data_IF_428467528516
#
_entry.id   IF_428467528516
#
_cell.length_a   1.000
_cell.length_b   1.000
_cell.length_c   1.000
_cell.angle_alpha   90.00
_cell.angle_beta   90.00
_cell.angle_gamma   90.00
#
_symmetry.space_group_name_H-M   'P 1'
#
loop_
_entity.id
_entity.type
_entity.pdbx_description
1 polymer ?
#
# COMPACT_ATOMS: atom_id res chain seq x y z
N UNK A 1 29.98 -19.33 4.05
CA UNK A 1 29.18 -20.52 3.35
C UNK A 1 28.31 -19.96 2.24
N UNK A 2 29.00 -20.40 0.91
CA UNK A 2 28.69 -19.47 -0.06
C UNK A 2 26.92 -19.54 -0.12
N UNK A 3 26.22 -18.21 -0.89
CA UNK A 3 25.33 -17.93 -1.45
C UNK A 3 25.53 -18.65 -2.91
N UNK A 4 24.43 -19.80 -2.97
CA UNK A 4 23.96 -20.27 -4.21
C UNK A 4 22.43 -19.86 -5.09
N UNK A 5 22.49 -19.12 -6.19
CA UNK A 5 21.42 -18.31 -6.93
C UNK A 5 20.69 -19.61 -7.58
N UNK A 6 19.76 -20.16 -7.45
CA UNK A 6 19.15 -21.36 -8.25
C UNK A 6 17.69 -22.37 -7.16
N UNK A 7 17.31 -21.46 -6.73
CA UNK A 7 15.36 -22.51 -6.66
C UNK A 7 14.66 -21.41 -6.66
N UNK A 8 13.99 -21.77 -8.05
CA UNK A 8 12.88 -21.18 -8.24
C UNK A 8 11.73 -21.28 -7.00
N UNK A 9 11.20 -19.63 -5.87
CA UNK A 9 9.65 -20.22 -5.86
C UNK A 9 9.30 -19.73 -4.11
N UNK A 10 10.47 -19.62 -3.66
CA UNK A 10 10.21 -19.32 -1.95
C UNK A 10 10.38 -17.93 -1.36
N UNK A 11 9.28 -17.01 -1.35
CA UNK A 11 9.60 -15.88 -0.50
C UNK A 11 10.77 -15.94 0.46
N UNK A 12 11.77 -15.26 0.05
CA UNK A 12 12.79 -15.21 1.36
C UNK A 12 12.28 -14.69 2.30
N UNK A 13 11.09 -13.91 2.64
CA UNK A 13 10.95 -13.27 3.71
C UNK A 13 10.32 -14.54 4.71
N UNK A 14 10.11 -15.74 4.46
CA UNK A 14 9.31 -16.98 5.21
C UNK A 14 10.30 -17.77 5.44
N UNK A 15 11.75 -17.43 5.64
CA UNK A 15 12.71 -18.35 5.62
C UNK A 15 14.17 -17.55 6.54
N UNK A 16 13.90 -16.45 6.81
CA UNK A 16 14.69 -16.11 7.35
C UNK A 16 14.41 -15.04 8.26
N UNK A 17 13.72 -15.58 9.46
CA UNK A 17 13.68 -14.74 10.68
C UNK A 17 15.23 -15.24 11.52
N UNK A 18 16.38 -14.12 11.49
CA UNK A 18 17.40 -14.86 12.37
C UNK A 18 17.27 -15.23 13.67
N UNK A 19 17.65 -16.72 13.85
CA UNK A 19 17.79 -16.81 15.76
C UNK A 19 18.50 -15.93 16.46
N UNK A 20 17.85 -15.16 17.35
CA UNK A 20 18.31 -14.09 17.91
C UNK A 20 19.68 -14.39 19.01
N UNK A 21 19.66 -15.89 19.17
CA UNK A 21 20.81 -16.28 20.21
C UNK A 21 21.89 -16.62 19.38
N UNK A 22 22.06 -16.06 18.05
CA UNK A 22 23.40 -16.10 17.17
C UNK A 22 24.01 -14.73 16.98
N UNK A 23 23.52 -13.60 17.49
CA UNK A 23 23.82 -12.32 17.72
C UNK A 23 24.41 -12.24 18.90
N UNK A 24 25.46 -11.78 19.32
CA UNK A 24 25.75 -10.62 20.46
C UNK A 24 25.62 -9.66 20.32
N UNK A 25 25.59 -8.71 19.18
CA UNK A 25 25.28 -6.97 19.88
C UNK A 25 24.16 -7.11 18.62
N UNK A 26 22.82 -5.88 19.75
CA UNK A 26 21.82 -5.75 19.21
C UNK A 26 21.32 -4.16 18.86
N UNK A 27 20.94 -3.84 17.93
CA UNK A 27 21.35 -2.03 17.44
C UNK A 27 19.89 -1.77 16.80
N UNK A 28 19.61 -0.85 18.06
CA UNK A 28 18.57 0.01 17.84
C UNK A 28 18.77 1.36 16.84
N UNK A 29 17.84 1.58 15.88
CA UNK A 29 18.37 3.36 14.87
C UNK A 29 17.41 3.83 14.61
N UNK A 30 17.11 4.87 15.59
CA UNK A 30 16.56 6.04 15.22
C UNK A 30 16.78 6.93 13.87
N UNK A 31 16.16 6.59 12.49
CA UNK A 31 16.36 7.19 11.38
C UNK A 31 15.63 8.58 10.60
N UNK A 32 16.36 9.43 10.99
CA UNK A 32 15.41 10.50 10.73
C UNK A 32 16.25 11.03 9.54
N UNK A 33 16.05 12.38 8.32
CA UNK A 33 16.76 12.70 7.31
C UNK A 33 17.87 13.34 7.74
N UNK A 34 18.04 13.92 8.45
CA UNK A 34 19.45 14.73 8.82
C UNK A 34 20.04 14.02 9.87
N UNK A 35 19.43 13.40 10.74
CA UNK A 35 20.33 12.62 12.40
C UNK A 35 19.74 11.40 12.24
N UNK A 36 20.83 10.23 12.57
CA UNK A 36 20.75 9.05 13.03
C UNK A 36 21.28 9.08 14.26
N UNK A 37 20.41 7.81 15.20
CA UNK A 37 21.10 8.07 16.82
C UNK A 37 20.89 6.48 16.88
N UNK A 38 21.99 6.19 17.54
CA UNK A 38 21.90 4.38 17.58
C UNK A 38 22.04 4.43 18.83
N UNK A 39 21.56 2.98 19.26
CA UNK A 39 21.58 2.51 20.82
C UNK A 39 22.32 1.35 20.21
N UNK A 40 23.35 0.23 21.06
CA UNK A 40 23.34 -0.61 21.10
C UNK A 40 24.04 -1.85 22.46
N UNK A 41 23.16 -2.61 22.58
CA UNK A 41 23.48 -3.75 23.36
C UNK A 41 24.09 -4.62 23.08
N UNK A 42 25.68 -4.66 23.77
CA UNK A 42 26.29 -6.23 24.23
C UNK A 42 25.66 -6.70 25.12
N UNK A 43 25.06 -8.59 24.62
CA UNK A 43 24.32 -8.91 25.17
C UNK A 43 25.06 -9.97 25.86
N UNK A 44 26.43 -9.94 26.17
CA UNK A 44 27.77 -10.66 26.95
C UNK A 44 27.79 -10.30 28.14
N UNK A 45 27.96 -8.75 27.64
CA UNK A 45 28.40 -7.68 28.96
C UNK A 45 27.21 -6.94 29.44
N UNK A 46 26.28 -6.35 28.67
CA UNK A 46 24.99 -5.85 29.18
C UNK A 46 25.78 -4.50 29.11
N UNK A 47 26.99 -3.68 28.43
CA UNK A 47 26.99 -2.87 28.23
C UNK A 47 25.90 -2.35 27.14
N UNK A 48 25.68 -0.81 26.92
CA UNK A 48 24.95 -0.29 26.13
C UNK A 48 26.07 0.91 25.77
N UNK A 49 26.12 0.83 24.54
CA UNK A 49 26.47 2.02 23.66
C UNK A 49 25.82 2.66 23.01
N UNK A 50 26.01 4.58 23.07
CA UNK A 50 25.43 4.95 21.90
C UNK A 50 25.95 6.29 21.26
N UNK A 51 25.40 6.65 19.96
CA UNK A 51 26.29 6.95 18.86
C UNK A 51 25.05 8.00 18.01
N UNK A 52 25.86 9.33 17.88
CA UNK A 52 24.62 10.06 16.98
C UNK A 52 25.72 10.26 15.78
N UNK A 53 24.86 10.07 14.48
CA UNK A 53 25.31 10.78 13.32
C UNK A 53 24.61 11.81 12.62
N UNK A 54 25.48 12.17 11.72
CA UNK A 54 24.73 12.70 10.46
C UNK A 54 23.78 12.27 9.41
N UNK A 55 23.74 12.15 7.94
CA UNK A 55 23.05 11.92 7.48
C UNK A 55 23.78 10.87 6.44
N UNK A 56 25.07 10.43 6.95
CA UNK A 56 25.76 9.76 6.18
C UNK A 56 25.70 8.24 6.46
N UNK A 57 25.33 7.25 5.94
CA UNK A 57 24.89 6.18 6.32
C UNK A 57 26.35 5.23 6.07
N UNK A 58 27.01 5.42 5.94
CA UNK A 58 28.46 4.73 5.57
C UNK A 58 29.24 5.60 7.26
N UNK A 59 29.18 6.13 7.96
CA UNK A 59 29.36 6.31 9.46
C UNK A 59 27.85 5.29 10.43
N UNK A 60 26.86 5.21 10.18
CA UNK A 60 26.06 4.36 10.56
C UNK A 60 26.49 3.03 10.51
N UNK A 61 27.09 2.39 9.26
CA UNK A 61 27.23 0.90 8.62
C UNK A 61 28.70 0.72 9.45
N UNK A 62 29.74 1.70 9.29
CA UNK A 62 31.24 1.55 9.81
C UNK A 62 31.29 1.37 11.32
N UNK A 63 30.12 2.11 12.28
CA UNK A 63 30.08 2.09 13.64
C UNK A 63 29.58 1.02 14.20
N UNK A 64 28.24 0.44 13.24
CA UNK A 64 27.53 -1.22 13.84
C UNK A 64 28.84 -2.07 13.56
N UNK A 65 29.88 -1.99 12.65
CA UNK A 65 30.37 -3.04 12.21
C UNK A 65 31.65 -3.12 13.17
N UNK A 66 31.57 -1.74 13.85
CA UNK A 66 33.03 -1.66 14.88
C UNK A 66 32.39 -2.44 16.12
N UNK A 67 31.44 -3.19 16.47
CA UNK A 67 30.86 -3.38 18.06
C UNK A 67 31.14 -4.65 17.68
N UNK A 68 31.28 -5.56 18.71
CA UNK A 68 31.47 -6.89 19.46
C UNK A 68 30.26 -7.92 18.11
N UNK A 69 30.79 -8.15 17.43
CA UNK A 69 30.21 -9.39 16.26
C UNK A 69 29.53 -10.67 16.93
N UNK A 70 28.43 -11.59 16.63
CA UNK A 70 27.53 -11.02 15.58
C UNK A 70 26.71 -9.75 15.33
N UNK A 71 26.23 -8.84 15.15
CA UNK A 71 25.66 -7.85 14.65
C UNK A 71 24.23 -8.01 14.51
N UNK A 72 23.14 -7.57 14.89
CA UNK A 72 21.66 -7.61 14.20
C UNK A 72 20.71 -5.87 14.52
N UNK A 73 20.74 -5.61 13.64
CA UNK A 73 20.47 -3.43 13.90
C UNK A 73 18.90 -3.94 13.10
N UNK A 74 18.17 -3.08 13.51
CA UNK A 74 16.91 -2.13 13.24
C UNK A 74 16.14 -0.74 13.61
N UNK A 75 15.78 -0.67 12.63
CA UNK A 75 15.23 0.52 12.46
C UNK A 75 13.42 0.55 11.94
N UNK A 76 12.80 1.97 12.51
CA UNK A 76 11.28 1.71 11.76
C UNK A 76 11.54 1.83 10.56
N UNK A 77 10.38 1.43 9.93
CA UNK A 77 10.12 1.91 8.55
C UNK A 77 9.40 2.90 8.59
N UNK A 78 9.90 4.20 7.52
CA UNK A 78 9.61 5.87 7.70
C UNK A 78 10.21 6.09 6.44
N UNK A 79 9.56 7.13 6.25
CA UNK A 79 10.15 8.03 5.00
C UNK A 79 11.42 8.67 4.38
N UNK A 80 12.24 7.37 5.43
CA UNK A 80 13.82 7.19 4.52
C UNK A 80 13.72 6.37 4.00
N UNK A 81 12.44 5.53 3.71
CA UNK A 81 12.84 4.07 2.91
C UNK A 81 13.68 3.14 3.44
N UNK A 82 14.07 2.11 2.46
CA UNK A 82 15.09 1.01 2.48
C UNK A 82 16.66 0.97 2.28
N UNK A 83 16.85 2.23 2.45
CA UNK A 83 18.72 2.28 1.97
C UNK A 83 19.43 1.84 2.74
N UNK A 84 19.49 2.08 3.77
CA UNK A 84 20.33 1.41 5.48
C UNK A 84 20.14 0.13 5.51
N UNK A 85 18.76 -0.55 5.10
CA UNK A 85 18.96 -1.77 5.09
C UNK A 85 19.95 -2.50 4.29
N UNK A 86 19.24 -1.91 3.26
CA UNK A 86 20.19 -2.71 1.92
C UNK A 86 22.01 -2.58 1.97
N UNK A 87 22.15 -1.37 2.55
CA UNK A 87 23.61 -1.00 2.94
C UNK A 87 24.28 -1.64 4.09
N UNK A 88 23.50 -2.09 5.24
CA UNK A 88 23.48 -3.06 6.46
C UNK A 88 23.83 -4.63 5.48
N UNK A 89 22.83 -5.13 4.98
CA UNK A 89 22.82 -6.39 4.79
C UNK A 89 24.12 -6.06 2.97
N UNK A 90 24.52 -5.38 2.58
CA UNK A 90 25.74 -5.32 2.02
C UNK A 90 27.59 -5.78 2.20
N UNK A 91 27.07 -4.80 3.40
CA UNK A 91 28.11 -4.88 4.52
C UNK A 91 28.11 -5.93 5.47
N UNK A 92 27.59 -7.14 5.41
CA UNK A 92 27.30 -8.16 6.46
C UNK A 92 26.55 -8.51 7.47
N UNK A 93 26.02 -7.00 7.58
CA UNK A 93 25.46 -6.72 9.21
C UNK A 93 23.82 -7.30 9.03
N UNK A 94 23.15 -8.20 9.84
CA UNK A 94 21.66 -8.39 9.80
C UNK A 94 20.85 -7.41 10.19
N UNK A 95 19.87 -6.83 9.37
CA UNK A 95 18.90 -5.87 9.89
C UNK A 95 17.63 -6.46 9.53
N UNK A 96 16.58 -6.08 10.41
CA UNK A 96 15.25 -5.64 10.57
C UNK A 96 14.62 -4.78 10.79
N UNK A 97 13.12 -4.22 9.65
CA UNK A 97 12.80 -3.10 9.34
C UNK A 97 11.48 -3.27 10.32
N UNK A 98 11.66 -2.05 11.46
CA UNK A 98 10.36 -2.69 12.09
C UNK A 98 8.93 -2.05 11.26
N UNK A 99 8.07 -2.56 11.83
CA UNK A 99 6.90 -2.02 11.63
C UNK A 99 6.36 -1.03 12.25
N UNK A 100 5.53 0.25 12.36
CA UNK A 100 5.56 1.21 12.65
C UNK A 100 4.23 1.16 14.04
N UNK A 101 3.06 0.44 13.14
CA UNK A 101 1.97 0.33 14.17
C UNK A 101 2.04 -1.00 15.31
N UNK A 102 2.89 -1.63 14.90
CA UNK A 102 3.29 -3.22 15.63
C UNK A 102 3.83 -2.74 17.14
N UNK A 103 4.92 -1.31 17.20
CA UNK A 103 5.67 -1.00 18.08
C UNK A 103 4.78 -0.51 19.10
N UNK A 104 5.25 -2.10 20.62
CA UNK A 104 4.76 -1.67 21.64
C UNK A 104 5.62 -0.74 22.36
N UNK A 105 4.74 0.16 23.17
CA UNK A 105 4.93 1.82 24.05
C UNK A 105 4.56 1.51 25.12
N UNK A 106 5.35 1.38 26.33
CA UNK A 106 4.68 2.01 27.28
C UNK A 106 3.47 3.21 27.89
N UNK A 107 2.39 2.74 28.59
CA UNK A 107 1.12 3.27 28.20
C UNK A 107 2.02 4.67 29.64
N UNK A 108 3.13 4.74 29.89
CA UNK A 108 3.13 6.09 30.59
C UNK A 108 4.33 6.64 30.48
N UNK A 109 5.07 6.53 29.20
CA UNK A 109 5.95 7.32 28.68
C UNK A 109 5.81 8.49 27.53
N UNK A 110 6.36 9.48 28.30
CA UNK A 110 5.57 10.84 27.69
C UNK A 110 6.25 11.32 27.12
N UNK A 111 7.55 11.42 27.25
CA UNK A 111 9.20 11.67 27.10
C UNK A 111 9.80 11.17 26.02
N UNK A 112 9.63 12.00 24.78
CA UNK A 112 10.39 11.65 23.13
C UNK A 112 11.25 11.65 23.00
N UNK A 113 12.75 11.31 22.90
CA UNK A 113 14.03 11.87 22.22
C UNK A 113 14.43 10.63 21.03
N UNK A 114 15.32 10.81 20.07
CA UNK A 114 15.68 9.93 19.33
C UNK A 114 16.41 8.95 20.12
N UNK A 115 17.31 8.89 21.43
CA UNK A 115 17.86 8.51 22.45
C UNK A 115 17.00 7.49 23.13
N UNK A 116 16.01 8.12 23.11
CA UNK A 116 15.29 6.42 23.73
C UNK A 116 14.36 5.58 22.66
N UNK A 117 14.08 6.69 21.50
CA UNK A 117 13.25 5.90 20.47
C UNK A 117 14.71 4.40 19.95
N UNK A 118 15.66 5.30 19.87
CA UNK A 118 16.66 4.16 19.21
C UNK A 118 17.04 3.05 20.63
N UNK A 119 17.11 3.56 21.75
CA UNK A 119 17.15 2.53 22.43
C UNK A 119 16.09 1.62 23.27
N UNK A 120 15.02 1.97 22.99
CA UNK A 120 13.33 1.15 22.31
C UNK A 120 13.63 -0.37 21.48
N UNK A 121 13.85 0.50 20.45
CA UNK A 121 13.71 -0.28 19.11
C UNK A 121 14.63 -1.46 19.32
N UNK A 122 16.50 -1.23 20.08
CA UNK A 122 17.67 -1.69 20.63
C UNK A 122 16.82 -2.89 21.77
N UNK A 123 16.30 -2.69 22.20
CA UNK A 123 15.28 -3.45 23.43
C UNK A 123 14.52 -4.29 22.89
N UNK A 124 13.08 -3.85 21.62
CA UNK A 124 12.04 -4.92 21.43
C UNK A 124 12.90 -5.79 20.64
N UNK A 125 14.11 -5.65 19.59
CA UNK A 125 15.28 -6.51 19.08
C UNK A 125 15.29 -7.46 19.94
N UNK A 126 16.13 -7.10 20.93
CA UNK A 126 17.01 -8.21 21.96
C UNK A 126 16.08 -8.94 22.80
N UNK A 127 14.56 -8.55 22.78
CA UNK A 127 13.08 -9.80 23.07
C UNK A 127 12.74 -9.86 21.85
N UNK A 128 13.02 -9.96 21.03
CA UNK A 128 12.07 -10.89 19.84
C UNK A 128 10.86 -10.22 19.56
N UNK A 129 10.62 -9.22 19.96
CA UNK A 129 8.93 -7.62 19.73
C UNK A 129 8.89 -7.39 18.74
N UNK A 130 9.78 -7.51 17.78
CA UNK A 130 10.13 -6.42 16.73
C UNK A 130 9.03 -7.82 15.43
N UNK A 131 7.80 -6.56 14.87
CA UNK A 131 7.31 -6.98 13.81
C UNK A 131 7.72 -6.47 12.77
N UNK A 132 8.83 -7.49 12.05
CA UNK A 132 9.48 -7.25 10.74
C UNK A 132 8.28 -6.65 9.87
N UNK A 133 8.55 -5.72 9.27
CA UNK A 133 8.14 -5.57 7.30
C UNK A 133 9.45 -6.10 6.55
N UNK A 134 8.58 -6.53 5.54
CA UNK A 134 9.04 -6.96 4.03
C UNK A 134 9.64 -6.28 3.27
N UNK A 135 10.78 -5.74 3.32
CA UNK A 135 11.65 -4.79 2.82
C UNK A 135 11.25 -5.05 1.05
N UNK A 136 10.58 -4.21 0.27
CA UNK A 136 10.66 -4.68 -0.75
C UNK A 136 12.02 -4.40 -1.85
N UNK A 137 12.08 -5.18 -2.67
CA UNK A 137 13.30 -4.84 -4.48
C UNK A 137 13.12 -3.07 -4.24
N UNK A 138 14.47 -2.88 -4.87
CA UNK A 138 14.69 -1.22 -5.72
C UNK A 138 13.62 -1.04 -6.27
N UNK A 139 13.27 -2.14 -7.34
CA UNK A 139 12.44 -2.38 -8.48
C UNK A 139 10.92 -1.99 -8.03
N UNK A 140 10.44 -2.66 -7.14
CA UNK A 140 9.05 -2.98 -6.40
C UNK A 140 8.43 -1.57 -5.34
N UNK A 141 9.88 -0.61 -5.55
CA UNK A 141 10.07 0.56 -4.19
C UNK A 141 9.27 1.36 -5.22
N UNK A 142 10.14 1.48 -6.90
CA UNK A 142 9.88 2.41 -7.74
C UNK A 142 8.98 2.46 -8.36
N UNK A 143 8.42 0.95 -8.23
CA UNK A 143 6.62 1.15 -8.94
C UNK A 143 6.10 1.55 -8.11
N UNK A 144 6.25 0.92 -6.72
CA UNK A 144 5.17 2.09 -5.98
C UNK A 144 5.05 3.36 -5.62
N UNK A 145 6.16 4.13 -5.71
CA UNK A 145 6.18 5.58 -5.96
C UNK A 145 5.81 6.07 -6.93
N UNK A 146 6.23 5.45 -8.26
CA UNK A 146 4.86 5.99 -9.32
C UNK A 146 3.11 5.92 -9.48
N UNK A 147 2.84 3.97 -8.66
CA UNK A 147 1.49 3.96 -8.56
C UNK A 147 0.92 5.30 -7.58
N UNK A 148 1.87 5.68 -6.14
CA UNK A 148 1.40 6.44 -5.34
C UNK A 148 1.51 7.92 -6.15
N UNK A 149 2.24 8.15 -6.70
CA UNK A 149 2.30 9.51 -7.25
C UNK A 149 1.14 9.87 -8.41
N UNK A 150 0.59 8.45 -8.67
CA UNK A 150 -0.58 8.67 -9.53
C UNK A 150 -2.26 8.96 -8.70
N UNK A 151 -1.85 8.26 -7.57
CA UNK A 151 -2.80 8.17 -6.71
C UNK A 151 -3.29 9.36 -6.10
N UNK A 152 -1.70 10.50 -5.63
CA UNK A 152 -1.58 12.05 -5.75
C UNK A 152 -2.17 13.19 -6.35
N UNK A 153 -1.64 12.39 -7.71
CA UNK A 153 -2.49 13.20 -8.66
C UNK A 153 -4.00 13.13 -8.92
N UNK A 154 -4.41 11.71 -8.63
CA UNK A 154 -5.93 12.03 -8.68
C UNK A 154 -6.86 13.00 -7.26
N UNK A 155 -6.24 12.57 -6.39
CA UNK A 155 -6.58 13.44 -5.12
C UNK A 155 -6.02 14.51 -5.49
N UNK A 156 -5.30 15.19 -6.18
CA UNK A 156 -5.09 16.90 -6.30
C UNK A 156 -6.03 17.06 -7.52
N UNK A 157 -6.08 16.85 -8.73
CA UNK A 157 -7.28 16.57 -9.52
C UNK A 157 -8.56 16.77 -9.33
N UNK A 158 -9.52 15.55 -8.20
CA UNK A 158 -10.40 15.84 -7.57
C UNK A 158 -10.57 17.09 -6.65
N UNK A 159 -9.22 17.61 -5.99
CA UNK A 159 -9.24 18.62 -4.75
C UNK A 159 -9.74 20.15 -6.05
N UNK A 160 -9.13 20.12 -7.43
CA UNK A 160 -9.25 21.64 -7.97
C UNK A 160 -10.06 21.49 -8.18
N UNK A 161 -10.69 20.29 -9.23
CA UNK A 161 -11.93 20.27 -9.60
C UNK A 161 -13.13 20.68 -8.69
N UNK A 162 -13.11 20.37 -7.49
CA UNK A 162 -13.95 20.64 -6.81
C UNK A 162 -14.05 22.11 -6.19
N UNK A 163 -12.81 22.24 -6.45
CA UNK A 163 -12.61 24.20 -5.89
C UNK A 163 -13.28 25.34 -7.56
N UNK A 164 -12.68 24.63 -8.36
CA UNK A 164 -13.53 25.10 -10.07
C UNK A 164 -15.16 25.34 -9.52
N UNK A 165 -15.72 23.70 -9.55
CA UNK A 165 -16.87 23.91 -8.60
C UNK A 165 -17.25 24.92 -8.37
N UNK A 166 -17.06 24.72 -6.61
CA UNK A 166 -17.43 25.74 -6.26
C UNK A 166 -17.29 27.54 -6.44
N UNK A 167 -16.50 28.24 -7.03
CA UNK A 167 -16.26 29.04 -7.88
C UNK A 167 -17.47 29.05 -8.52
N UNK A 168 -17.46 27.89 -9.86
CA UNK A 168 -18.98 28.29 -10.76
C UNK A 168 -20.24 28.51 -9.72
N UNK A 169 -20.48 27.71 -8.88
CA UNK A 169 -21.76 27.49 -7.96
C UNK A 169 -21.88 29.06 -7.14
N UNK A 170 -20.61 29.58 -6.74
CA UNK A 170 -20.92 30.83 -5.82
C UNK A 170 -21.64 32.05 -6.67
N UNK A 171 -21.18 31.75 -8.31
CA UNK A 171 -21.52 32.86 -9.25
C UNK A 171 -22.80 32.12 -10.45
N UNK A 172 -23.39 31.51 -9.81
CA UNK A 172 -25.38 30.95 -9.94
C UNK A 172 -24.71 30.47 -10.93
N UNK A 173 -24.01 29.78 -11.71
CA UNK A 173 -23.81 28.34 -12.50
C UNK A 173 -23.78 26.97 -12.09
N UNK A 174 -24.65 26.20 -12.58
CA UNK A 174 -25.15 24.93 -12.21
C UNK A 174 -24.52 24.22 -13.21
N UNK A 175 -24.11 23.18 -13.95
CA UNK A 175 -24.04 22.13 -15.23
C UNK A 175 -25.01 21.13 -14.71
N UNK A 176 -26.39 21.13 -15.27
CA UNK A 176 -27.26 20.41 -15.47
C UNK A 176 -27.32 19.08 -16.54
N UNK A 177 -26.58 19.50 -17.88
CA UNK A 177 -26.84 18.79 -19.15
C UNK A 177 -26.22 17.67 -18.83
N UNK A 178 -25.89 16.66 -17.79
CA UNK A 178 -25.54 15.50 -18.10
C UNK A 178 -24.08 15.35 -17.24
N UNK A 179 -23.33 14.65 -17.25
CA UNK A 179 -22.16 14.41 -16.54
C UNK A 179 -21.14 15.22 -16.63
N UNK A 180 -20.75 15.42 -15.63
CA UNK A 180 -19.31 16.90 -15.08
C UNK A 180 -18.29 16.44 -15.65
N UNK A 181 -17.23 17.53 -16.24
CA UNK A 181 -15.77 16.81 -16.02
C UNK A 181 -15.68 15.96 -17.94
N UNK A 182 -16.83 15.89 -18.54
CA UNK A 182 -16.90 15.67 -19.98
C UNK A 182 -16.39 16.79 -20.54
N UNK A 183 -16.22 15.83 -22.48
CA UNK A 183 -15.85 17.30 -23.49
C UNK A 183 -17.02 18.44 -23.55
N UNK A 184 -18.42 17.92 -23.31
CA UNK A 184 -19.36 18.42 -23.58
C UNK A 184 -19.63 19.54 -22.17
N UNK A 185 -18.90 19.28 -20.79
CA UNK A 185 -19.07 20.10 -19.84
C UNK A 185 -17.99 20.90 -20.25
N UNK A 186 -16.69 20.28 -20.45
CA UNK A 186 -15.53 21.21 -20.55
C UNK A 186 -16.30 22.66 -21.68
N UNK A 187 -16.64 22.18 -23.24
CA UNK A 187 -17.30 23.24 -23.74
C UNK A 187 -18.39 24.58 -23.04
N UNK A 188 -18.67 23.91 -22.20
CA UNK A 188 -19.65 24.61 -21.61
C UNK A 188 -19.16 25.44 -20.64
N UNK A 189 -17.66 24.64 -19.81
CA UNK A 189 -17.22 25.82 -18.94
C UNK A 189 -16.98 27.21 -20.02
N UNK A 190 -15.95 26.71 -20.86
CA UNK A 190 -15.38 27.95 -21.85
C UNK A 190 -16.54 28.83 -22.17
N UNK A 191 -17.26 29.06 -22.84
CA UNK A 191 -18.82 29.29 -23.10
C UNK A 191 -19.09 30.45 -22.40
N UNK A 192 -18.88 30.01 -20.59
CA UNK A 192 -19.21 30.59 -19.23
C UNK A 192 -18.16 31.33 -18.88
N UNK A 193 -17.20 31.47 -19.70
CA UNK A 193 -16.03 32.19 -19.53
C UNK A 193 -16.11 33.67 -19.08
N UNK A 194 -17.11 34.27 -19.19
CA UNK A 194 -17.37 35.71 -18.52
C UNK A 194 -17.94 36.44 -17.55
N UNK A 195 -17.66 37.79 -17.16
CA UNK A 195 -17.93 38.37 -16.12
C UNK A 195 -16.50 39.55 -15.67
N UNK A 196 -16.56 39.99 -14.95
CA UNK A 196 -15.75 40.77 -14.44
C UNK A 196 -14.23 40.39 -14.02
N UNK A 197 -12.83 41.24 -14.74
CA UNK A 197 -11.74 40.62 -14.61
C UNK A 197 -11.53 39.42 -13.62
N UNK A 198 -11.79 39.85 -12.30
CA UNK A 198 -11.77 39.29 -10.89
C UNK A 198 -11.96 37.61 -11.15
N UNK A 199 -12.90 37.36 -11.61
CA UNK A 199 -13.63 36.43 -11.96
C UNK A 199 -12.50 35.43 -12.85
N UNK A 200 -12.85 36.25 -14.01
CA UNK A 200 -11.98 35.39 -15.16
C UNK A 200 -10.58 35.19 -14.69
N UNK A 201 -9.91 36.25 -14.32
CA UNK A 201 -8.95 35.35 -13.78
C UNK A 201 -8.29 34.28 -12.48
N UNK A 202 -9.41 34.26 -11.57
CA UNK A 202 -9.82 33.31 -10.83
C UNK A 202 -10.57 31.97 -11.60
N UNK A 203 -11.13 32.20 -12.36
CA UNK A 203 -11.87 30.75 -13.27
C UNK A 203 -10.53 30.26 -14.09
N UNK A 204 -9.84 30.99 -14.62
CA UNK A 204 -8.40 30.41 -15.49
C UNK A 204 -7.02 30.16 -14.91
N UNK A 205 -6.81 30.20 -13.48
CA UNK A 205 -5.89 29.66 -12.75
C UNK A 205 -6.74 28.67 -12.76
N UNK A 206 -8.18 28.09 -11.70
CA UNK A 206 -8.47 27.19 -11.47
C UNK A 206 -8.29 25.97 -12.51
N UNK A 207 -9.33 26.53 -13.76
CA UNK A 207 -9.42 25.73 -15.29
C UNK A 207 -7.64 25.27 -15.92
N UNK A 208 -6.63 26.57 -15.88
CA UNK A 208 -5.49 25.49 -16.13
C UNK A 208 -5.16 24.53 -15.39
N UNK A 209 -5.35 24.39 -13.91
CA UNK A 209 -5.13 23.66 -12.70
C UNK A 209 -5.62 22.78 -13.06
N UNK A 210 -6.73 22.19 -13.15
CA UNK A 210 -7.92 21.22 -14.07
C UNK A 210 -6.79 20.75 -15.25
N UNK A 211 -6.57 21.22 -15.88
CA UNK A 211 -6.26 20.93 -17.44
C UNK A 211 -4.86 20.26 -17.00
N UNK A 212 -3.80 20.73 -16.45
CA UNK A 212 -2.50 20.41 -15.86
C UNK A 212 -2.40 19.46 -14.85
N UNK A 213 -3.42 18.82 -14.17
CA UNK A 213 -3.75 18.09 -13.17
C UNK A 213 -4.27 16.55 -14.20
N UNK A 214 -5.30 16.81 -15.18
CA UNK A 214 -4.91 15.90 -16.50
C UNK A 214 -4.74 15.31 -17.02
N UNK A 215 -3.33 16.18 -17.21
CA UNK A 215 -2.71 16.22 -18.19
C UNK A 215 -1.34 14.87 -17.53
N UNK A 216 -1.35 15.38 -16.06
CA UNK A 216 -0.43 15.19 -15.01
C UNK A 216 -0.65 13.52 -15.33
N UNK A 217 -1.94 13.05 -14.70
CA UNK A 217 -2.90 11.96 -14.81
C UNK A 217 -2.58 10.82 -15.38
N UNK A 218 -3.09 11.59 -17.05
CA UNK A 218 -2.75 10.69 -18.71
C UNK A 218 -1.16 10.58 -18.40
N UNK A 219 -0.05 10.99 -18.39
CA UNK A 219 1.14 10.62 -18.50
C UNK A 219 1.66 9.27 -17.50
N UNK A 220 1.33 9.74 -16.26
CA UNK A 220 1.28 8.67 -15.33
C UNK A 220 0.98 7.65 -15.46
N UNK A 221 -0.69 7.18 -15.93
CA UNK A 221 -1.52 5.97 -16.86
C UNK A 221 -0.59 5.19 -17.85
N UNK A 222 0.18 6.37 -18.80
CA UNK A 222 0.67 5.92 -19.58
C UNK A 222 1.98 4.61 -19.38
N UNK A 223 2.32 5.45 -18.52
CA UNK A 223 3.86 4.61 -17.67
C UNK A 223 3.35 3.71 -16.86
N UNK A 224 2.10 3.75 -15.98
CA UNK A 224 1.92 2.41 -15.54
C UNK A 224 1.27 1.17 -16.53
N UNK A 225 0.73 1.93 -17.44
CA UNK A 225 0.19 0.84 -18.86
C UNK A 225 1.37 -0.23 -18.97
N UNK A 226 2.80 1.00 -19.55
CA UNK A 226 3.49 0.11 -20.25
C UNK A 226 3.88 -0.81 -19.07
N UNK A 227 4.63 -0.19 -18.03
CA UNK A 227 4.95 -1.35 -17.09
C UNK A 227 4.22 -2.68 -16.79
N UNK A 228 2.89 -2.03 -16.78
CA UNK A 228 1.36 -3.65 -16.38
C UNK A 228 2.12 -4.30 -17.89
N UNK A 229 2.25 -4.40 -18.84
CA UNK A 229 2.62 -5.21 -20.04
C UNK A 229 3.85 -5.67 -20.45
N UNK A 230 5.06 -4.86 -19.61
CA UNK A 230 6.27 -5.45 -19.84
C UNK A 230 6.84 -5.30 -18.21
N UNK A 231 6.86 -6.05 -17.71
CA UNK A 231 7.48 -6.29 -15.84
C UNK A 231 7.52 -7.26 -15.15
N UNK A 232 8.51 -7.58 -14.14
CA UNK A 232 8.00 -8.46 -13.64
C UNK A 232 6.67 -8.93 -12.75
N UNK A 233 5.92 -7.66 -12.78
CA UNK A 233 4.54 -7.66 -12.17
C UNK A 233 3.44 -8.32 -13.05
N UNK A 234 3.77 -8.09 -14.59
CA UNK A 234 3.03 -8.41 -15.68
C UNK A 234 1.90 -9.78 -15.76
N UNK A 235 2.39 -10.81 -15.01
CA UNK A 235 2.00 -12.14 -14.59
C UNK A 235 0.75 -12.10 -13.32
N UNK A 236 1.12 -10.97 -12.33
CA UNK A 236 0.15 -10.74 -11.73
C UNK A 236 -1.07 -9.85 -11.86
N UNK A 237 -0.45 -8.67 -12.70
CA UNK A 237 -1.96 -7.94 -13.18
C UNK A 237 -2.37 -8.30 -14.14
N UNK A 238 -2.00 -9.89 -15.09
CA UNK A 238 -3.21 -10.48 -16.08
C UNK A 238 -3.90 -11.05 -15.43
N UNK A 239 -3.48 -12.29 -14.01
CA UNK A 239 -4.25 -12.68 -13.05
C UNK A 239 -5.30 -11.88 -12.38
N UNK A 240 -4.79 -11.00 -11.65
CA UNK A 240 -5.81 -9.76 -11.21
C UNK A 240 -6.92 -9.19 -12.43
N UNK A 241 -6.40 -8.90 -13.29
CA UNK A 241 -7.30 -8.71 -14.43
C UNK A 241 -8.67 -9.39 -14.69
N UNK A 242 -8.57 -10.75 -14.18
CA UNK A 242 -9.57 -11.66 -14.99
C UNK A 242 -10.86 -11.24 -13.59
N UNK A 243 -10.28 -10.19 -13.00
CA UNK A 243 -11.75 -10.40 -12.03
C UNK A 243 -12.07 -8.87 -12.56
N UNK A 244 -13.84 -8.86 -12.42
CA UNK A 244 -14.29 -7.61 -12.26
C UNK A 244 -14.06 -6.55 -11.71
N UNK A 245 -14.15 -5.29 -12.23
CA UNK A 245 -13.65 -4.09 -11.37
C UNK A 245 -12.14 -3.70 -11.19
N UNK A 246 -11.10 -4.31 -11.62
CA UNK A 246 -9.77 -4.55 -11.97
C UNK A 246 -9.40 -4.24 -13.23
N UNK A 247 -9.42 -2.94 -13.84
CA UNK A 247 -8.08 -2.12 -14.80
C UNK A 247 -6.90 -2.85 -14.58
N UNK A 248 -6.63 -2.65 -16.08
CA UNK A 248 -5.13 -2.81 -16.08
C UNK A 248 -4.03 -1.64 -14.83
N UNK A 249 -4.41 -0.38 -14.48
CA UNK A 249 -3.95 0.59 -13.67
C UNK A 249 -4.17 -0.15 -12.35
N UNK A 250 -5.41 -0.85 -12.16
CA UNK A 250 -5.46 -1.31 -10.69
C UNK A 250 -4.94 -2.41 -10.40
N UNK A 251 -5.16 -2.98 -11.47
CA UNK A 251 -3.99 -4.46 -11.27
C UNK A 251 -3.06 -4.25 -10.95
N UNK A 252 -1.99 -3.19 -12.20
CA UNK A 252 -0.87 -2.80 -11.18
C UNK A 252 -0.42 -2.39 -9.98
N UNK A 253 -1.20 -1.29 -9.66
CA UNK A 253 -1.34 -0.63 -8.30
C UNK A 253 -1.45 -1.96 -7.46
N UNK A 254 -2.45 -2.93 -7.03
CA UNK A 254 -2.45 -3.68 -6.49
C UNK A 254 -1.05 -4.97 -6.37
N UNK A 255 -0.73 -5.35 -7.71
CA UNK A 255 0.21 -6.01 -7.70
C UNK A 255 1.65 -5.38 -6.96
N UNK A 256 1.74 -4.05 -6.93
CA UNK A 256 2.68 -3.45 -6.52
C UNK A 256 2.85 -2.92 -4.78
N UNK A 257 1.80 -2.87 -4.84
CA UNK A 257 1.41 -2.89 -3.18
C UNK A 257 1.40 -4.15 -2.43
N UNK A 258 0.94 -5.01 -2.61
CA UNK A 258 0.57 -6.12 -2.14
C UNK A 258 2.10 -7.21 -2.18
N UNK A 259 2.85 -6.83 -3.18
CA UNK A 259 3.91 -7.48 -4.16
C UNK A 259 3.68 -9.00 -3.68
N UNK A 260 4.04 -9.57 -2.84
CA UNK A 260 4.04 -11.23 -2.15
C UNK A 260 2.49 -11.36 -1.91
N UNK A 261 1.27 -12.16 -2.94
CA UNK A 261 0.29 -12.60 -2.78
C UNK A 261 0.44 -14.13 -1.99
N UNK A 262 1.69 -15.20 -2.02
CA UNK A 262 1.07 -16.33 -1.93
C UNK A 262 1.52 -16.03 -0.34
N UNK A 263 1.66 -14.97 0.50
CA UNK A 263 1.29 -14.92 1.71
C UNK A 263 0.44 -15.14 2.67
N UNK A 264 -0.62 -14.67 2.24
CA UNK A 264 -2.25 -14.70 2.33
C UNK A 264 -3.27 -15.71 1.22
N UNK A 265 -3.82 -16.17 2.75
CA UNK A 265 -4.95 -17.04 2.14
C UNK A 265 -6.28 -16.08 2.32
N UNK A 266 -7.38 -16.74 1.58
CA UNK A 266 -8.58 -15.97 1.75
C UNK A 266 -9.11 -15.08 2.83
N UNK A 267 -8.52 -15.48 4.23
CA UNK A 267 -9.02 -15.27 5.60
C UNK A 267 -8.03 -14.16 5.70
N UNK A 268 -6.69 -14.32 5.55
CA UNK A 268 -5.69 -13.33 5.72
C UNK A 268 -5.91 -11.98 5.27
N UNK A 269 -6.16 -11.85 4.05
CA UNK A 269 -5.92 -10.70 3.29
C UNK A 269 -6.83 -9.56 3.60
N UNK A 270 -7.37 -9.71 4.18
CA UNK A 270 -8.84 -9.28 4.35
C UNK A 270 -8.49 -8.19 5.77
N UNK A 271 -7.82 -8.93 6.67
CA UNK A 271 -7.10 -8.71 7.62
C UNK A 271 -5.72 -7.49 7.39
N UNK A 272 -4.83 -7.71 6.33
CA UNK A 272 -3.51 -7.38 6.16
C UNK A 272 -4.58 -5.96 5.66
N UNK A 273 -5.28 -5.75 5.03
CA UNK A 273 -6.04 -5.25 3.96
C UNK A 273 -7.42 -4.26 5.33
N UNK A 274 -7.08 -4.05 6.58
CA UNK A 274 -7.70 -3.96 7.62
C UNK A 274 -9.79 -3.63 7.53
N UNK A 275 -10.19 -4.52 6.27
CA UNK A 275 -11.56 -4.50 6.30
C UNK A 275 -12.23 -5.88 7.24
N UNK A 276 -11.73 -6.50 8.40
CA UNK A 276 -12.49 -7.22 9.09
C UNK A 276 -12.79 -5.90 10.16
N UNK A 277 -14.31 -6.17 11.01
CA UNK A 277 -14.51 -5.61 12.00
C UNK A 277 -13.66 -5.16 12.88
N UNK A 278 -13.36 -4.41 14.00
CA UNK A 278 -13.89 -4.12 15.43
C UNK A 278 -14.04 -5.02 16.28
N UNK A 279 -13.64 -5.72 16.90
CA UNK A 279 -14.34 -5.92 17.96
C UNK A 279 -14.22 -5.89 19.73
N UNK A 280 -15.23 -5.69 20.23
CA UNK A 280 -15.32 -5.58 21.75
C UNK A 280 -15.76 -6.12 22.53
N UNK A 281 -15.53 -7.53 21.93
CA UNK A 281 -16.50 -8.61 22.92
C UNK A 281 -15.88 -8.95 24.53
N UNK A 282 -16.73 -9.26 25.28
CA UNK A 282 -16.30 -9.64 26.71
C UNK A 282 -17.18 -11.01 27.06
N UNK A 283 -17.02 -12.01 27.46
CA UNK A 283 -18.05 -12.89 28.04
C UNK A 283 -19.01 -13.69 26.90
N UNK A 284 -20.22 -13.38 27.32
CA UNK A 284 -21.11 -13.88 26.18
C UNK A 284 -21.68 -12.41 25.42
N UNK A 285 -21.06 -11.09 25.40
CA UNK A 285 -21.56 -9.99 24.81
C UNK A 285 -20.53 -9.83 23.90
N UNK A 286 -20.85 -10.01 22.47
CA UNK A 286 -20.03 -9.84 21.10
C UNK A 286 -20.12 -8.38 20.77
N UNK A 287 -19.66 -7.61 20.32
CA UNK A 287 -20.10 -6.21 20.23
C UNK A 287 -19.03 -6.35 18.71
N UNK A 288 -19.40 -5.93 17.59
CA UNK A 288 -18.57 -5.60 16.11
C UNK A 288 -18.72 -3.79 15.70
N UNK A 289 -17.49 -3.62 15.83
CA UNK A 289 -18.04 -2.10 15.38
C UNK A 289 -17.12 -1.66 13.76
N UNK A 290 -16.74 -0.70 13.13
CA UNK A 290 -16.67 -0.48 12.19
C UNK A 290 -15.58 -1.75 11.36
N UNK A 291 -14.93 -1.50 10.12
CA UNK A 291 -13.52 -1.57 10.06
C UNK A 291 -12.17 -1.33 10.64
N UNK A 292 -11.21 -2.11 11.06
CA UNK A 292 -10.42 -1.47 11.73
C UNK A 292 -9.29 -0.47 11.03
N UNK A 293 -9.25 -0.39 9.57
CA UNK A 293 -8.99 0.71 8.73
C UNK A 293 -7.45 0.47 8.80
N UNK A 294 -6.88 -0.01 9.48
CA UNK A 294 -4.89 0.02 9.66
C UNK A 294 -4.63 -0.93 8.29
N UNK A 295 -3.43 -1.11 8.20
CA UNK A 295 -2.46 -1.87 6.79
C UNK A 295 -3.11 -0.97 6.30
N UNK A 296 -2.35 -1.08 4.47
CA UNK A 296 -2.65 -0.61 3.51
C UNK A 296 -3.70 -0.07 2.80
N UNK A 297 -3.75 1.49 2.91
CA UNK A 297 -5.09 2.23 2.53
C UNK A 297 -4.88 2.52 1.21
N UNK A 298 -4.24 2.02 0.46
CA UNK A 298 -4.41 2.40 -1.18
C UNK A 298 -4.82 1.23 -1.35
N UNK A 299 -4.09 -0.26 -1.33
CA UNK A 299 -4.67 -1.20 -1.87
C UNK A 299 -6.51 -1.71 -1.14
N UNK A 300 -6.71 -1.52 -0.05
CA UNK A 300 -8.03 -1.17 0.39
C UNK A 300 -8.76 -0.26 -0.39
N UNK A 301 -8.74 1.04 -0.70
CA UNK A 301 -9.60 1.71 -1.72
C UNK A 301 -9.22 1.28 -2.66
N UNK A 302 -8.63 0.32 -4.03
CA UNK A 302 -8.87 -0.36 -5.06
C UNK A 302 -9.49 -1.20 -4.94
N UNK A 303 -9.60 -2.41 -4.12
CA UNK A 303 -10.22 -3.49 -3.75
C UNK A 303 -11.70 -3.18 -3.49
N UNK A 304 -12.17 -1.86 -2.80
CA UNK A 304 -13.77 -1.49 -2.35
C UNK A 304 -14.46 -0.84 -3.77
N UNK A 305 -13.43 -0.29 -4.48
CA UNK A 305 -13.75 0.36 -5.76
C UNK A 305 -14.19 -0.93 -6.69
N UNK A 306 -13.29 -1.70 -6.69
CA UNK A 306 -13.25 -2.61 -7.80
C UNK A 306 -14.77 -3.61 -6.97
N UNK A 307 -14.94 -3.69 -6.15
CA UNK A 307 -16.40 -4.67 -5.58
C UNK A 307 -17.74 -4.03 -5.70
N UNK A 308 -17.60 -2.54 -6.41
CA UNK A 308 -18.64 -2.06 -7.04
C UNK A 308 -18.99 -2.77 -8.17
N UNK A 309 -18.66 -3.10 -8.91
CA UNK A 309 -18.60 -4.17 -10.64
C UNK A 309 -19.38 -5.52 -10.39
N UNK A 310 -19.09 -5.74 -9.09
CA UNK A 310 -20.09 -7.36 -8.87
C UNK A 310 -21.47 -6.84 -7.96
N UNK A 311 -21.93 -5.88 -8.31
CA UNK A 311 -23.55 -5.17 -7.62
C UNK A 311 -24.37 -5.83 -9.22
N UNK A 312 -23.97 -5.47 -10.52
CA UNK A 312 -24.84 -5.85 -11.96
C UNK A 312 -24.63 -7.39 -11.80
N UNK A 313 -25.75 -7.68 -12.27
CA UNK A 313 -26.04 -9.30 -12.60
C UNK A 313 -24.50 -9.60 -13.43
N UNK A 314 -24.62 -11.15 -12.68
CA UNK A 314 -24.02 -11.89 -13.29
C UNK A 314 -24.35 -12.93 -14.71
N UNK A 315 -22.98 -12.88 -15.20
CA UNK A 315 -23.09 -13.48 -17.02
C UNK A 315 -21.69 -14.38 -16.97
N UNK A 316 -22.18 -15.29 -16.93
CA UNK A 316 -21.30 -16.75 -17.09
C UNK A 316 -19.76 -16.10 -18.44
N UNK A 317 -20.84 -15.50 -19.36
CA UNK A 317 -19.86 -14.79 -20.22
C UNK A 317 -19.13 -13.88 -20.42
N UNK A 318 -17.87 -13.57 -20.05
CA UNK A 318 -17.41 -12.57 -19.76
C UNK A 318 -17.64 -10.97 -20.93
N UNK A 319 -17.50 -10.28 -21.02
CA UNK A 319 -17.59 -9.69 -21.86
C UNK A 319 -16.33 -9.02 -22.31
N UNK A 320 -16.75 -8.25 -23.83
CA UNK A 320 -15.38 -8.01 -24.54
C UNK A 320 -13.91 -7.59 -24.10
N UNK A 321 -14.55 -6.69 -23.11
CA UNK A 321 -13.49 -6.11 -22.56
C UNK A 321 -12.63 -7.11 -21.50
N UNK A 322 -13.38 -7.70 -20.63
CA UNK A 322 -12.77 -8.59 -19.62
C UNK A 322 -11.90 -10.34 -20.60
N UNK A 323 -12.71 -10.52 -21.75
CA UNK A 323 -12.07 -11.66 -22.10
C UNK A 323 -10.73 -11.16 -22.84
N UNK A 324 -10.89 -9.98 -23.73
CA UNK A 324 -9.26 -9.60 -23.89
C UNK A 324 -8.37 -9.40 -22.62
N UNK A 325 -8.90 -9.59 -21.58
CA UNK A 325 -7.99 -9.68 -20.02
C UNK A 325 -7.68 -10.86 -19.90
N UNK A 326 -8.49 -12.00 -19.99
CA UNK A 326 -8.40 -13.47 -19.70
C UNK A 326 -7.69 -14.11 -20.54
N UNK A 327 -7.74 -13.20 -21.81
CA UNK A 327 -6.73 -14.29 -23.06
C UNK A 327 -5.11 -13.90 -22.94
N UNK A 328 -4.78 -12.50 -21.87
CA UNK A 328 -3.54 -12.70 -21.67
C UNK A 328 -3.01 -13.62 -20.39
N UNK A 329 -4.22 -14.00 -19.55
CA UNK A 329 -3.96 -14.93 -18.59
C UNK A 329 -3.99 -16.31 -18.44
N UNK A 330 -2.92 -17.00 -17.66
CA UNK A 330 -3.14 -18.72 -17.73
C UNK A 330 -4.56 -19.03 -17.45
N UNK A 331 -4.69 -20.19 -18.24
CA UNK A 331 -6.58 -20.48 -17.94
C UNK A 331 -7.06 -20.97 -16.34
N UNK A 332 -5.87 -21.44 -15.51
CA UNK A 332 -5.73 -21.34 -14.51
C UNK A 332 -6.47 -20.30 -13.35
N UNK A 333 -6.06 -19.32 -13.77
CA UNK A 333 -6.57 -17.44 -13.58
C UNK A 333 -7.76 -17.28 -13.99
N UNK A 334 -8.17 -17.91 -15.19
CA UNK A 334 -9.21 -17.41 -15.88
C UNK A 334 -10.74 -18.18 -14.66
N UNK A 335 -10.41 -19.29 -14.47
CA UNK A 335 -11.35 -20.38 -14.16
C UNK A 335 -11.29 -19.69 -12.23
N UNK A 336 -10.22 -19.32 -11.87
CA UNK A 336 -10.58 -18.56 -10.38
C UNK A 336 -11.17 -17.03 -10.77
N UNK A 337 -11.05 -16.53 -11.53
CA UNK A 337 -11.61 -15.25 -11.99
C UNK A 337 -13.14 -15.26 -12.23
N UNK A 338 -13.85 -16.16 -12.89
CA UNK A 338 -14.94 -16.69 -12.42
C UNK A 338 -15.62 -16.86 -11.80
N UNK A 339 -15.26 -18.11 -10.68
CA UNK A 339 -16.03 -18.36 -9.71
C UNK A 339 -15.52 -17.35 -8.44
N UNK A 340 -14.66 -16.43 -8.93
CA UNK A 340 -14.89 -15.43 -8.10
C UNK A 340 -15.97 -13.94 -8.26
N UNK A 341 -15.71 -13.93 -9.33
CA UNK A 341 -16.79 -13.17 -10.21
C UNK A 341 -18.42 -13.46 -9.95
N UNK A 342 -18.45 -15.16 -9.55
CA UNK A 342 -19.62 -15.22 -9.30
C UNK A 342 -20.07 -15.64 -7.83
N UNK A 343 -19.09 -15.50 -6.81
CA UNK A 343 -19.10 -15.63 -5.64
C UNK A 343 -19.41 -14.56 -5.08
N UNK A 344 -18.40 -13.52 -5.57
CA UNK A 344 -18.89 -12.16 -5.42
C UNK A 344 -20.16 -11.30 -5.32
N UNK A 345 -20.76 -11.85 -6.82
CA UNK A 345 -22.40 -11.48 -6.94
C UNK A 345 -23.00 -12.12 -5.97
N UNK A 346 -23.32 -13.67 -6.08
CA UNK A 346 -23.84 -13.93 -4.85
C UNK A 346 -23.93 -12.75 -3.52
N UNK A 347 -22.66 -13.11 -3.03
CA UNK A 347 -22.39 -12.25 -2.15
C UNK A 347 -22.90 -10.50 -1.99
N UNK A 348 -23.03 -9.66 -2.59
CA UNK A 348 -23.53 -9.05 -3.06
C UNK A 348 -25.09 -9.13 -2.73
N UNK A 349 -25.58 -9.80 -3.94
CA UNK A 349 -27.55 -10.47 -3.76
C UNK A 349 -27.63 -10.73 -2.60
N UNK A 350 -26.54 -11.72 -1.47
CA UNK A 350 -27.06 -12.13 -0.11
C UNK A 350 -27.16 -11.21 1.15
N UNK A 351 -26.00 -9.85 0.97
CA UNK A 351 -26.12 -8.58 1.64
C UNK A 351 -27.32 -7.41 1.38
N UNK A 352 -28.02 -7.75 0.42
CA UNK A 352 -28.74 -6.85 -0.27
C UNK A 352 -30.36 -7.51 -0.12
N UNK A 353 -30.05 -8.46 -0.05
CA UNK A 353 -31.31 -9.50 0.57
C UNK A 353 -31.90 -8.98 1.85
N UNK A 354 -30.46 -9.33 2.96
CA UNK A 354 -30.52 -8.79 4.26
C UNK A 354 -30.39 -7.28 4.98
N UNK A 355 -30.92 -6.86 3.98
CA UNK A 355 -30.86 -5.14 3.61
C UNK A 355 -30.18 -4.21 4.36
N UNK A 356 -28.95 -4.87 4.24
CA UNK A 356 -27.88 -4.29 4.50
C UNK A 356 -27.29 -3.13 3.56
N UNK A 357 -27.14 -1.70 4.44
CA UNK A 357 -26.57 -0.80 3.26
C UNK A 357 -25.58 -0.86 2.31
N UNK A 358 -25.93 -0.54 1.21
CA UNK A 358 -25.18 -0.70 -0.15
C UNK A 358 -23.38 -0.51 0.03
N UNK A 359 -23.09 0.32 1.08
CA UNK A 359 -22.02 1.02 0.92
C UNK A 359 -21.19 -0.08 2.28
N UNK A 360 -21.92 -0.71 3.13
CA UNK A 360 -21.67 -1.82 4.16
C UNK A 360 -21.09 -3.50 3.26
N UNK A 361 -22.22 -3.37 2.62
CA UNK A 361 -22.01 -4.82 1.62
C UNK A 361 -21.16 -4.47 0.65
N UNK A 362 -20.57 -3.20 0.34
CA UNK A 362 -19.71 -3.67 -0.65
C UNK A 362 -18.66 -3.19 0.10
N UNK A 363 -18.20 -2.50 1.01
CA UNK A 363 -17.08 -2.99 1.94
C UNK A 363 -16.56 -4.35 2.51
N UNK A 364 -17.67 -5.21 2.73
CA UNK A 364 -17.86 -6.56 3.44
C UNK A 364 -17.24 -7.35 2.16
N UNK A 365 -17.56 -7.22 0.93
CA UNK A 365 -17.50 -7.97 -0.43
C UNK A 365 -16.07 -8.49 -0.87
N UNK A 366 -14.88 -7.22 -0.68
CA UNK A 366 -13.41 -7.60 -0.60
C UNK A 366 -12.97 -7.94 0.77
N UNK A 367 -13.77 -8.29 1.85
CA UNK A 367 -12.93 -9.05 2.58
C UNK A 367 -12.76 -10.38 2.74
N UNK A 368 -13.66 -10.93 1.66
CA UNK A 368 -13.80 -12.60 1.49
C UNK A 368 -12.97 -12.57 0.07
N UNK A 369 -12.55 -11.71 -0.37
CA UNK A 369 -11.57 -12.22 -1.60
C UNK A 369 -10.86 -12.92 -1.23
N UNK A 370 -10.58 -14.39 -1.25
CA UNK A 370 -10.45 -15.46 -0.94
C UNK A 370 -9.34 -15.36 -2.39
N UNK A 371 -7.65 -15.30 -1.90
CA UNK A 371 -6.85 -15.10 -3.37
C UNK A 371 -6.86 -16.29 -4.48
N UNK A 372 -7.74 -16.03 -5.29
CA UNK A 372 -8.14 -16.35 -6.96
C UNK A 372 -6.35 -16.18 -7.39
N UNK A 373 -5.63 -15.54 -7.02
CA UNK A 373 -4.48 -15.34 -7.56
C UNK A 373 -3.05 -15.96 -7.03
N UNK A 374 -2.94 -16.96 -5.58
CA UNK A 374 -2.17 -17.93 -5.22
C UNK A 374 -2.25 -19.13 -6.44
N UNK A 375 -1.06 -19.84 -6.21
CA UNK A 375 -1.11 -21.27 -6.96
C UNK A 375 -1.78 -22.32 -6.00
N UNK A 376 -2.23 -22.96 -7.29
CA UNK A 376 -2.81 -23.92 -6.48
C UNK A 376 -1.45 -25.16 -5.95
N UNK A 377 -2.63 -25.66 -4.62
CA UNK A 377 -1.36 -26.34 -3.95
C UNK A 377 -1.52 -27.76 -5.01
#
# INVERSE_FOLDING_TARGET
VGYQPGRAGLSIAEFWRPQLSDYRTFVGLDVHARTIVGSALDATTGEVLRHRFGCDLSEVVAWTRSLPGPQIATYEAGPTGFGLYRRLLESGTACVVAAPSKLQRPSGDRVRTDARDAFHLMRLLHLDEITAVTVPSVEEETARDLVRSREDTRQDLMGVRHRLSRLLLRHGFVYDDGAAWTQKHDRCLREHRGGDLAFMTAFDANDETVVQAVARRDRLDKAITAMAEDSPFTPMVNRLGCLRGISTLTGFALAVEITDWHRFTGSTIGAYLALVPSEYSSGQSRQLGGITKTGNTHARRLLVEAAWHHRRDYRPSPSSVLQARWDKAPVAAQLRGQAGNERLHHQWVAFTARKKRPVVANVASPASWRAGAGPSR
#
